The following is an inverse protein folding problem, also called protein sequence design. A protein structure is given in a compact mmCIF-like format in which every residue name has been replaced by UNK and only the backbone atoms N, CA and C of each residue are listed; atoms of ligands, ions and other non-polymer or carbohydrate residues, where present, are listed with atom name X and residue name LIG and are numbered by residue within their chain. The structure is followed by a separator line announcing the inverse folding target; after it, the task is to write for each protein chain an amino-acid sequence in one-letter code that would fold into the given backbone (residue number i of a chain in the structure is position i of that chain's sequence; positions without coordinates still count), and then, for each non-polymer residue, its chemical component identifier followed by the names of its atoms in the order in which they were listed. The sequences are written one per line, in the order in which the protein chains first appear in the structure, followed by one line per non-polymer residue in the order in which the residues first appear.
data_IF_392082829379
#
_entry.id   IF_392082829379
#
_cell.length_a   1.000
_cell.length_b   1.000
_cell.length_c   1.000
_cell.angle_alpha   90.00
_cell.angle_beta   90.00
_cell.angle_gamma   90.00
#
_symmetry.space_group_name_H-M   'P 1'
#
loop_
_entity.id
_entity.type
_entity.pdbx_description
1 polymer ?
#
# COMPACT_ATOMS: atom_id res chain seq x y z
N UNK A 1 30.37 -29.37 21.15
CA UNK A 1 29.55 -29.92 19.91
C UNK A 1 28.27 -30.29 20.49
N UNK A 2 27.47 -29.01 20.66
CA UNK A 2 26.60 -29.31 20.84
C UNK A 2 24.70 -29.01 20.85
N UNK A 3 25.97 -27.75 19.80
CA UNK A 3 24.33 -26.79 18.72
C UNK A 3 24.25 -27.75 17.63
N UNK A 4 24.28 -28.63 17.14
CA UNK A 4 24.55 -29.41 16.03
C UNK A 4 23.02 -30.21 16.44
N UNK A 5 22.96 -31.01 17.87
CA UNK A 5 22.13 -31.86 18.07
C UNK A 5 20.78 -31.18 18.40
N UNK A 6 20.69 -29.52 18.86
CA UNK A 6 19.32 -29.32 18.74
C UNK A 6 18.44 -28.93 17.79
N UNK A 7 18.77 -28.48 16.81
CA UNK A 7 18.18 -27.99 15.42
C UNK A 7 18.09 -29.51 14.71
N UNK A 8 18.52 -30.60 14.88
CA UNK A 8 17.91 -31.82 14.30
C UNK A 8 16.69 -32.37 15.46
N UNK A 9 16.76 -32.16 16.25
CA UNK A 9 15.52 -32.89 17.56
C UNK A 9 13.77 -31.73 17.31
N UNK A 10 14.20 -30.60 17.35
CA UNK A 10 13.76 -29.31 17.42
C UNK A 10 13.54 -28.79 15.97
N UNK A 11 13.81 -28.80 14.58
CA UNK A 11 14.03 -28.13 13.90
C UNK A 11 12.82 -29.23 12.65
N UNK A 12 12.46 -30.61 13.00
CA UNK A 12 11.31 -31.00 12.43
C UNK A 12 10.07 -31.09 13.19
N UNK A 13 10.10 -30.45 14.32
CA UNK A 13 8.75 -30.02 15.05
C UNK A 13 8.49 -29.01 14.50
N UNK A 14 9.24 -28.07 14.04
CA UNK A 14 9.00 -26.29 13.99
C UNK A 14 8.11 -26.73 12.59
N UNK A 15 8.99 -27.36 11.50
CA UNK A 15 8.25 -27.68 9.86
C UNK A 15 7.14 -28.23 10.01
N UNK A 16 6.58 -29.26 11.11
CA UNK A 16 5.94 -29.65 11.04
C UNK A 16 4.46 -29.44 11.79
N UNK A 17 4.36 -27.89 12.82
CA UNK A 17 3.65 -27.53 13.10
C UNK A 17 3.55 -26.42 12.65
N UNK A 18 4.30 -26.04 11.29
CA UNK A 18 4.02 -25.01 10.34
C UNK A 18 3.12 -25.23 9.26
N UNK A 19 3.10 -26.92 8.69
CA UNK A 19 2.59 -27.51 8.03
C UNK A 19 0.88 -27.91 8.85
N UNK A 20 1.09 -28.13 9.65
CA UNK A 20 -0.26 -28.31 10.43
C UNK A 20 -0.81 -27.02 10.66
N UNK A 21 -0.41 -26.35 11.11
CA UNK A 21 -1.13 -24.66 10.82
C UNK A 21 -1.58 -23.85 9.28
N UNK A 22 -0.60 -24.65 8.31
CA UNK A 22 -1.11 -24.29 7.03
C UNK A 22 -2.30 -25.03 6.40
N UNK A 23 -2.08 -26.46 7.08
CA UNK A 23 -3.94 -27.49 6.46
C UNK A 23 -4.59 -26.82 7.45
N UNK A 24 -4.31 -26.69 8.52
CA UNK A 24 -5.69 -26.23 9.82
C UNK A 24 -6.26 -24.78 8.66
N UNK A 25 -5.27 -23.84 9.03
CA UNK A 25 -5.41 -23.14 7.64
C UNK A 25 -6.93 -23.06 6.64
N UNK A 26 -6.24 -23.72 5.64
CA UNK A 26 -6.84 -24.39 4.65
C UNK A 26 -8.11 -25.22 5.12
N UNK A 27 -8.38 -26.07 6.01
CA UNK A 27 -9.18 -26.21 6.19
C UNK A 27 -10.56 -25.13 7.26
N UNK A 28 -10.18 -24.84 7.72
CA UNK A 28 -10.98 -23.12 8.18
C UNK A 28 -11.78 -22.53 7.63
N UNK A 29 -10.97 -22.84 5.90
CA UNK A 29 -11.38 -21.81 4.58
C UNK A 29 -11.95 -22.80 3.51
N UNK A 30 -12.97 -23.85 3.95
CA UNK A 30 -13.61 -24.20 2.90
C UNK A 30 -14.62 -23.24 2.39
N UNK A 31 -14.52 -22.56 1.35
CA UNK A 31 -15.86 -21.81 0.14
C UNK A 31 -16.01 -20.50 0.63
N UNK A 32 -14.33 -19.64 0.63
CA UNK A 32 -14.57 -18.41 -0.12
C UNK A 32 -14.75 -18.16 -1.21
N UNK A 33 -15.44 -18.82 -1.93
CA UNK A 33 -15.56 -19.03 -3.56
C UNK A 33 -16.78 -17.84 -3.31
N UNK A 34 -16.08 -16.66 -2.94
CA UNK A 34 -17.11 -15.29 -3.59
C UNK A 34 -17.01 -15.24 -4.79
N UNK A 35 -18.76 -15.55 -5.41
CA UNK A 35 -18.53 -15.44 -7.03
C UNK A 35 -17.77 -13.87 -7.53
N UNK A 36 -16.44 -14.46 -8.06
CA UNK A 36 -16.15 -13.35 -8.87
C UNK A 36 -16.80 -13.32 -10.36
N UNK A 37 -17.54 -11.77 -9.77
CA UNK A 37 -18.33 -11.04 -10.74
C UNK A 37 -17.20 -10.59 -11.78
N UNK A 38 -16.67 -11.28 -12.92
CA UNK A 38 -15.49 -10.73 -14.00
C UNK A 38 -16.04 -9.66 -14.20
N UNK A 39 -16.00 -8.27 -14.36
CA UNK A 39 -15.99 -6.83 -14.71
C UNK A 39 -14.75 -6.21 -14.52
N UNK A 40 -14.18 -6.71 -15.81
CA UNK A 40 -12.78 -6.21 -16.31
C UNK A 40 -11.45 -6.55 -15.41
N UNK A 41 -10.54 -7.12 -16.58
CA UNK A 41 -9.60 -7.52 -16.34
C UNK A 41 -8.31 -6.59 -16.27
N UNK A 42 -8.61 -5.95 -14.88
CA UNK A 42 -7.70 -4.93 -14.40
C UNK A 42 -7.20 -4.97 -12.95
N UNK A 43 -6.24 -5.36 -12.88
CA UNK A 43 -5.47 -5.33 -11.09
C UNK A 43 -5.25 -4.16 -11.35
N UNK A 44 -5.50 -3.76 -9.94
CA UNK A 44 -4.08 -2.43 -9.74
C UNK A 44 -3.55 -2.64 -8.71
N UNK A 45 -2.17 -1.70 -9.27
CA UNK A 45 -0.93 -2.01 -8.55
C UNK A 45 -0.73 -0.97 -7.67
N UNK A 46 -0.63 -1.25 -5.99
CA UNK A 46 -0.65 -0.42 -4.85
C UNK A 46 0.48 -0.31 -4.59
N UNK A 47 1.27 0.78 -4.94
CA UNK A 47 2.63 1.12 -4.68
C UNK A 47 2.89 1.73 -3.47
N UNK A 48 3.41 1.32 -2.20
CA UNK A 48 3.96 1.77 -0.60
C UNK A 48 4.88 2.48 -0.54
N UNK A 49 5.35 3.24 -0.48
CA UNK A 49 6.87 4.08 -0.01
C UNK A 49 7.31 3.39 1.39
N UNK A 50 8.09 3.03 1.97
CA UNK A 50 8.06 2.54 2.67
C UNK A 50 9.26 2.31 3.84
N UNK A 51 9.67 2.36 5.12
CA UNK A 51 10.95 2.53 5.90
C UNK A 51 10.39 2.82 7.50
N UNK A 52 10.83 1.56 7.83
CA UNK A 52 10.69 1.69 9.96
C UNK A 52 9.15 2.32 10.32
N UNK A 53 8.49 1.37 9.52
CA UNK A 53 6.65 1.65 9.74
C UNK A 53 5.82 0.49 9.72
N UNK A 54 6.75 -0.33 10.07
CA UNK A 54 6.11 -2.00 10.52
C UNK A 54 4.78 -2.08 10.90
N UNK A 55 4.81 -1.72 12.39
CA UNK A 55 3.34 -1.48 12.35
C UNK A 55 2.11 -0.83 11.96
N UNK A 56 2.54 0.52 11.32
CA UNK A 56 1.69 0.58 10.20
C UNK A 56 1.50 -0.58 8.99
N UNK A 57 2.18 -0.75 8.49
CA UNK A 57 2.02 -2.18 7.28
C UNK A 57 1.19 -3.26 7.90
N UNK A 58 1.42 -3.70 9.06
CA UNK A 58 0.49 -4.79 9.86
C UNK A 58 -0.83 -4.38 9.81
N UNK A 59 -1.29 -3.11 9.75
CA UNK A 59 -2.73 -2.59 9.65
C UNK A 59 -3.58 -2.50 8.73
N UNK A 60 -2.46 -1.67 7.29
CA UNK A 60 -2.49 -1.37 6.32
C UNK A 60 -2.93 -2.38 5.24
N UNK A 61 -2.23 -3.66 5.36
CA UNK A 61 -2.67 -4.86 4.43
C UNK A 61 -3.29 -5.49 4.62
N UNK A 62 -3.74 -5.87 5.66
CA UNK A 62 -5.22 -6.60 6.07
C UNK A 62 -6.41 -5.52 6.22
N UNK A 63 -6.20 -4.42 6.23
CA UNK A 63 -7.32 -3.41 6.22
C UNK A 63 -8.38 -3.47 4.59
N UNK A 64 -6.99 -2.82 3.77
CA UNK A 64 -6.90 -2.63 2.55
C UNK A 64 -7.33 -3.43 1.42
N UNK A 65 -6.72 -4.99 1.61
CA UNK A 65 -6.92 -6.07 1.27
C UNK A 65 -8.54 -6.41 1.40
N UNK A 66 -8.69 -6.44 2.93
CA UNK A 66 -10.48 -6.51 3.13
C UNK A 66 -11.08 -5.44 2.02
N UNK A 67 -10.54 -3.94 2.30
CA UNK A 67 -11.59 -3.45 2.13
C UNK A 67 -11.53 -2.85 0.33
N UNK A 68 -10.60 -3.69 -0.65
CA UNK A 68 -10.75 -3.52 -1.75
C UNK A 68 -11.63 -4.71 -2.23
N UNK A 69 -11.38 -6.25 -1.59
CA UNK A 69 -12.16 -7.52 -1.89
C UNK A 69 -13.29 -7.58 -2.14
N UNK A 70 -13.77 -6.69 -0.95
CA UNK A 70 -15.31 -5.70 -0.52
C UNK A 70 -15.96 -5.31 -1.59
N UNK A 71 -14.89 -4.51 -2.68
CA UNK A 71 -15.36 -4.17 -3.88
C UNK A 71 -15.14 -4.59 -5.19
N UNK A 72 -14.66 -5.48 -5.05
CA UNK A 72 -14.42 -6.70 -6.53
C UNK A 72 -13.07 -6.45 -7.11
N UNK A 73 -11.96 -5.50 -6.25
CA UNK A 73 -11.34 -4.74 -6.87
C UNK A 73 -9.76 -5.94 -6.91
N UNK A 74 -9.60 -6.51 -7.87
CA UNK A 74 -8.41 -7.48 -7.99
C UNK A 74 -7.32 -6.45 -7.76
N UNK A 75 -6.45 -6.48 -6.85
CA UNK A 75 -4.98 -5.91 -6.70
C UNK A 75 -4.07 -6.69 -6.03
N UNK A 76 -2.52 -5.79 -6.25
CA UNK A 76 -1.13 -6.35 -5.70
C UNK A 76 -0.77 -5.00 -5.58
N UNK A 77 -0.16 -5.54 -4.04
CA UNK A 77 0.55 -4.45 -3.01
C UNK A 77 2.14 -4.68 -3.79
N UNK A 78 3.04 -3.74 -3.74
CA UNK A 78 4.72 -3.44 -3.94
C UNK A 78 4.80 -2.59 -2.96
N UNK A 79 5.48 -3.24 -2.08
CA UNK A 79 6.32 -2.54 -0.96
C UNK A 79 7.84 -2.11 -0.79
N UNK A 80 8.06 -1.21 -1.28
CA UNK A 80 9.58 -0.67 -1.33
C UNK A 80 9.86 0.18 -0.37
N UNK A 81 10.61 -0.84 0.02
CA UNK A 81 11.39 -0.74 1.35
C UNK A 81 12.78 0.19 0.78
N UNK A 82 13.20 1.34 1.48
CA UNK A 82 14.55 1.92 1.49
C UNK A 82 15.40 1.75 2.29
N UNK A 83 16.62 0.91 1.96
CA UNK A 83 17.31 -0.02 2.79
C UNK A 83 18.61 0.96 3.05
N UNK A 84 18.99 2.21 2.33
CA UNK A 84 19.70 3.20 2.92
C UNK A 84 19.87 4.14 3.89
N UNK A 85 20.77 4.83 4.41
CA UNK A 85 20.39 5.67 5.72
C UNK A 85 20.55 6.80 5.19
N UNK A 86 19.93 7.57 4.27
CA UNK A 86 19.63 8.84 3.72
C UNK A 86 18.05 9.06 4.28
N UNK A 87 18.24 10.29 4.18
CA UNK A 87 16.71 11.02 4.37
C UNK A 87 15.84 10.27 3.70
N UNK A 88 14.30 10.24 3.93
CA UNK A 88 13.35 9.21 3.18
C UNK A 88 13.13 9.76 1.85
N UNK A 89 13.36 9.44 0.73
CA UNK A 89 12.80 9.87 -0.50
C UNK A 89 11.51 8.91 -1.13
N UNK A 90 10.55 10.24 -0.83
CA UNK A 90 9.13 9.23 -1.29
C UNK A 90 8.63 9.10 -2.73
N UNK A 91 9.28 10.48 -3.59
CA UNK A 91 8.84 10.50 -4.53
C UNK A 91 9.63 9.54 -5.74
N UNK A 92 10.96 9.57 -4.95
CA UNK A 92 12.17 7.91 -5.65
C UNK A 92 11.59 6.36 -5.78
N UNK A 93 11.26 6.49 -4.43
CA UNK A 93 10.44 5.54 -3.84
C UNK A 93 9.57 4.52 -4.78
N UNK A 94 8.25 5.55 -4.92
CA UNK A 94 7.09 5.66 -5.50
C UNK A 94 7.65 5.77 -7.58
N UNK A 95 8.76 6.21 -7.69
CA UNK A 95 8.99 5.94 -8.75
C UNK A 95 9.47 4.47 -9.27
N UNK A 96 10.63 4.26 -8.40
CA UNK A 96 11.12 2.76 -8.05
C UNK A 96 10.05 1.47 -8.47
N UNK A 97 8.73 2.09 -7.53
CA UNK A 97 7.80 0.90 -7.30
C UNK A 97 6.79 0.95 -8.63
N UNK A 98 6.72 2.03 -9.01
CA UNK A 98 5.77 1.78 -10.53
C UNK A 98 6.61 0.89 -11.66
N UNK A 99 8.13 1.67 -11.47
CA UNK A 99 8.82 0.50 -12.75
C UNK A 99 9.04 -0.72 -12.37
N UNK A 100 9.57 -1.10 -10.70
CA UNK A 100 9.75 -3.08 -11.20
C UNK A 100 8.22 -3.32 -11.01
N UNK A 101 7.28 -2.83 -10.56
CA UNK A 101 5.78 -3.62 -10.78
C UNK A 101 5.65 -4.01 -11.91
N UNK A 102 5.90 -3.00 -13.19
CA UNK A 102 6.26 -2.88 -14.34
C UNK A 102 6.51 -4.01 -15.39
N UNK A 103 8.04 -4.27 -14.42
CA UNK A 103 9.11 -4.93 -14.50
C UNK A 103 8.49 -6.88 -13.95
N UNK A 104 8.25 -6.52 -13.06
CA UNK A 104 7.32 -8.23 -12.59
C UNK A 104 6.15 -8.70 -13.25
N UNK A 105 4.93 -7.74 -13.48
CA UNK A 105 4.55 -7.67 -14.33
C UNK A 105 4.40 -8.35 -16.00
N UNK A 106 5.23 -7.36 -16.47
CA UNK A 106 5.59 -8.00 -17.93
C UNK A 106 6.74 -9.11 -18.26
N UNK A 107 7.40 -9.66 -17.30
CA UNK A 107 8.60 -9.97 -17.37
C UNK A 107 8.42 -11.48 -16.22
N UNK A 108 8.92 -12.18 -16.29
CA UNK A 108 8.80 -13.88 -15.63
C UNK A 108 10.20 -13.43 -14.53
N UNK A 109 9.50 -13.08 -13.47
CA UNK A 109 10.74 -13.31 -11.94
C UNK A 109 10.71 -14.29 -11.77
N UNK A 110 12.36 -14.26 -11.69
CA UNK A 110 13.14 -15.75 -11.30
C UNK A 110 13.47 -15.31 -10.12
N UNK A 111 12.86 -15.66 -9.09
CA UNK A 111 13.47 -15.70 -7.57
C UNK A 111 15.23 -16.90 -7.36
N UNK A 112 15.98 -15.72 -6.95
CA UNK A 112 17.19 -15.67 -6.51
C UNK A 112 17.19 -17.53 -5.02
N UNK A 113 15.79 -17.18 -4.26
CA UNK A 113 15.80 -17.69 -3.14
C UNK A 113 14.56 -18.82 -3.27
N UNK A 114 13.79 -18.87 -4.33
CA UNK A 114 12.42 -19.43 -4.58
C UNK A 114 11.91 -19.65 -5.61
N UNK A 115 11.70 -20.84 -6.15
CA UNK A 115 11.44 -21.59 -7.74
C UNK A 115 9.60 -20.93 -7.64
N UNK A 116 9.49 -19.67 -7.06
CA UNK A 116 8.03 -19.17 -7.33
C UNK A 116 8.39 -18.15 -8.61
N UNK A 117 7.79 -18.87 -9.67
CA UNK A 117 7.92 -17.74 -10.97
C UNK A 117 6.09 -17.93 -11.37
N UNK A 118 5.32 -16.79 -11.37
CA UNK A 118 4.26 -16.56 -11.21
C UNK A 118 4.58 -14.86 -11.79
N UNK A 119 4.13 -14.49 -13.30
CA UNK A 119 3.71 -13.64 -14.37
C UNK A 119 2.43 -13.30 -13.13
N UNK A 120 2.85 -11.88 -12.32
CA UNK A 120 1.80 -11.01 -11.73
C UNK A 120 0.23 -10.75 -12.87
N UNK A 121 -0.38 -10.57 -12.83
CA UNK A 121 -1.37 -9.82 -13.34
C UNK A 121 -1.07 -8.26 -14.22
N UNK A 122 -1.13 -8.12 -15.29
CA UNK A 122 -0.62 -7.14 -15.53
C UNK A 122 -1.64 -5.77 -15.07
N UNK A 123 -1.13 -4.35 -14.74
CA UNK A 123 -1.54 -3.46 -13.67
C UNK A 123 -1.78 -2.21 -14.55
N UNK A 124 -2.86 -2.28 -15.18
CA UNK A 124 -3.08 -0.64 -16.04
C UNK A 124 -2.82 1.06 -15.35
N UNK A 125 -3.54 0.40 -14.17
CA UNK A 125 -3.56 1.43 -13.04
C UNK A 125 -2.72 1.40 -11.62
N UNK A 126 -1.93 2.20 -11.52
CA UNK A 126 -1.20 2.47 -10.19
C UNK A 126 -2.11 3.24 -8.74
N UNK A 127 -2.36 2.97 -7.79
CA UNK A 127 -2.20 3.70 -6.52
C UNK A 127 -0.83 3.60 -6.21
N UNK A 128 -0.53 5.14 -5.77
CA UNK A 128 0.17 5.87 -5.33
C UNK A 128 -0.18 5.90 -3.66
N UNK A 129 0.82 5.24 -2.87
CA UNK A 129 -0.51 5.26 -1.42
C UNK A 129 0.66 5.13 -0.03
N UNK A 130 0.72 5.75 0.80
CA UNK A 130 1.34 6.12 1.99
C UNK A 130 0.54 5.08 2.87
N UNK A 131 1.22 4.50 3.54
CA UNK A 131 1.00 3.25 4.48
C UNK A 131 0.43 3.60 5.92
N UNK A 132 0.48 5.20 6.12
CA UNK A 132 -0.46 5.61 7.33
C UNK A 132 -2.06 5.67 7.22
N UNK A 133 -2.25 5.25 5.90
CA UNK A 133 -3.72 5.96 5.42
C UNK A 133 -4.47 5.04 5.20
N UNK A 134 -6.11 4.83 6.16
CA UNK A 134 -6.98 3.80 5.73
C UNK A 134 -7.84 4.55 5.12
N UNK A 135 -8.66 4.11 4.31
CA UNK A 135 -10.14 4.41 3.93
C UNK A 135 -11.17 3.52 5.11
N UNK A 136 -11.82 4.31 5.54
CA UNK A 136 -12.61 4.31 6.54
C UNK A 136 -14.36 4.54 6.47
N UNK A 137 -14.71 5.31 4.91
CA UNK A 137 -16.02 4.87 4.22
C UNK A 137 -16.15 4.34 2.93
N UNK A 138 -16.72 3.26 2.99
CA UNK A 138 -17.52 2.66 1.98
C UNK A 138 -17.85 3.49 0.69
N UNK A 139 -17.69 4.96 0.36
CA UNK A 139 -18.17 5.67 -0.67
C UNK A 139 -16.95 6.06 -1.06
N UNK A 140 -15.14 5.63 -0.55
CA UNK A 140 -14.01 6.17 -1.25
C UNK A 140 -13.52 4.91 -2.23
N UNK A 141 -13.71 5.72 -3.59
CA UNK A 141 -13.84 4.49 -4.66
C UNK A 141 -12.29 4.20 -5.31
N UNK A 142 -12.03 3.13 -5.19
CA UNK A 142 -10.40 2.82 -5.74
C UNK A 142 -10.55 2.46 -6.85
N UNK A 143 -12.07 1.71 -7.74
CA UNK A 143 -11.78 2.28 -8.98
C UNK A 143 -12.32 3.60 -9.93
N UNK A 144 -10.78 3.40 -10.79
CA UNK A 144 -10.77 4.37 -11.35
C UNK A 144 -9.84 3.95 -13.24
N UNK A 145 -10.44 3.94 -14.13
CA UNK A 145 -10.70 3.62 -15.51
C UNK A 145 -10.45 5.07 -16.38
N UNK A 146 -9.76 5.63 -16.32
CA UNK A 146 -9.02 6.63 -17.00
C UNK A 146 -8.07 7.52 -17.08
N UNK A 147 -7.78 8.35 -17.95
CA UNK A 147 -6.48 9.09 -18.63
C UNK A 147 -6.12 9.99 -17.12
N UNK A 148 -7.26 10.84 -16.29
CA UNK A 148 -6.86 11.72 -15.42
C UNK A 148 -7.03 10.92 -14.09
N UNK A 149 -5.68 11.43 -13.35
CA UNK A 149 -5.45 11.29 -11.85
C UNK A 149 -6.56 11.25 -11.38
N UNK A 150 -7.11 10.54 -10.51
CA UNK A 150 -8.09 10.17 -9.34
C UNK A 150 -7.41 10.75 -7.62
N UNK A 151 -7.25 11.93 -7.15
CA UNK A 151 -6.45 12.07 -5.89
C UNK A 151 -7.94 11.85 -4.83
N UNK A 152 -7.51 10.83 -3.94
CA UNK A 152 -8.10 9.71 -2.90
C UNK A 152 -8.42 10.78 -1.85
N UNK A 153 -7.68 11.19 -1.54
CA UNK A 153 -7.01 12.34 -0.23
C UNK A 153 -7.18 13.92 -0.15
N UNK A 154 -7.80 14.45 -0.56
CA UNK A 154 -8.12 16.09 -0.82
C UNK A 154 -7.62 16.42 0.51
N UNK A 155 -7.55 17.95 0.57
CA UNK A 155 -6.85 18.83 1.64
C UNK A 155 -7.82 18.81 2.99
N UNK A 156 -9.50 18.79 2.41
CA UNK A 156 -10.53 18.43 2.93
C UNK A 156 -10.70 17.64 3.77
N UNK A 157 -10.23 16.63 3.49
CA UNK A 157 -10.26 15.17 3.78
C UNK A 157 -9.12 14.71 4.60
N UNK A 158 -7.72 15.53 4.23
CA UNK A 158 -6.41 14.94 5.18
C UNK A 158 -6.49 15.63 6.52
N UNK A 159 -6.62 14.95 7.87
CA UNK A 159 -6.39 15.47 9.17
C UNK A 159 -5.69 16.03 9.38
N UNK A 160 -4.63 16.71 8.59
CA UNK A 160 -3.49 17.37 9.17
C UNK A 160 -2.93 18.77 7.85
N UNK A 161 -4.28 19.14 6.84
CA UNK A 161 -3.96 19.59 5.57
C UNK A 161 -4.92 19.99 5.13
N UNK A 162 -6.08 20.02 6.15
CA UNK A 162 -7.31 21.11 5.72
C UNK A 162 -6.96 22.37 4.78
N UNK A 163 -5.92 23.16 5.45
CA UNK A 163 -5.80 24.56 4.89
C UNK A 163 -4.74 24.94 3.89
N UNK A 164 -4.23 23.77 2.74
CA UNK A 164 -3.70 23.52 1.94
C UNK A 164 -4.28 22.92 0.59
N UNK A 165 -4.99 24.09 -0.12
CA UNK A 165 -5.96 23.71 -1.10
C UNK A 165 -4.81 22.99 -2.48
N UNK A 166 -3.82 22.99 -2.68
CA UNK A 166 -3.22 22.49 -3.44
C UNK A 166 -2.23 21.34 -3.02
N UNK A 167 -2.72 20.77 -1.98
CA UNK A 167 -2.03 18.75 -1.51
C UNK A 167 -2.76 18.38 -2.52
N UNK A 168 -1.65 17.63 -2.88
CA UNK A 168 -2.41 16.23 -4.04
C UNK A 168 -1.20 15.14 -3.04
N UNK A 169 -0.66 15.39 -1.99
CA UNK A 169 0.03 14.04 -1.62
C UNK A 169 -1.22 12.79 -0.75
N UNK A 170 -0.71 11.78 -0.09
CA UNK A 170 -1.35 10.75 0.64
C UNK A 170 -1.58 9.67 -0.25
N UNK A 171 -2.53 9.77 -1.20
CA UNK A 171 -3.19 8.48 -1.63
C UNK A 171 -3.42 9.11 -3.13
N UNK A 172 -3.42 8.14 -4.29
CA UNK A 172 -3.36 8.77 -5.67
C UNK A 172 -3.49 7.73 -7.11
N UNK A 173 -4.56 7.62 -7.37
CA UNK A 173 -4.45 6.80 -8.36
C UNK A 173 -4.50 7.70 -9.82
N UNK A 174 -3.56 6.72 -10.67
CA UNK A 174 -3.24 7.13 -12.10
C UNK A 174 -2.83 6.06 -13.00
N UNK A 175 -3.51 5.95 -14.30
CA UNK A 175 -2.82 5.05 -15.38
C UNK A 175 -1.51 5.08 -14.99
N UNK A 176 -1.03 4.22 -15.78
CA UNK A 176 0.85 3.90 -15.59
C UNK A 176 1.30 4.69 -16.95
N UNK A 177 0.24 4.85 -17.81
CA UNK A 177 0.47 5.92 -19.03
C UNK A 177 0.62 7.12 -18.65
N UNK A 178 -0.17 7.71 -17.68
CA UNK A 178 -0.36 9.05 -17.56
C UNK A 178 1.32 9.57 -16.07
N UNK A 179 0.98 8.80 -15.54
CA UNK A 179 2.54 8.88 -14.68
C UNK A 179 3.70 9.07 -15.88
N UNK A 180 4.03 7.66 -16.69
CA UNK A 180 5.13 7.95 -17.43
C UNK A 180 4.93 9.53 -18.64
N UNK A 181 3.73 9.80 -18.89
CA UNK A 181 3.64 10.85 -19.77
C UNK A 181 4.38 12.22 -18.85
N UNK A 182 4.21 11.96 -17.67
CA UNK A 182 4.58 13.21 -16.88
C UNK A 182 6.09 12.96 -15.90
N UNK A 183 6.96 11.79 -16.87
CA UNK A 183 8.44 11.23 -16.11
C UNK A 183 8.17 11.09 -14.97
N UNK A 184 7.32 10.49 -13.62
CA UNK A 184 7.38 10.39 -12.49
C UNK A 184 7.63 11.71 -12.09
N UNK A 185 7.96 11.54 -10.18
CA UNK A 185 8.52 12.04 -9.58
C UNK A 185 9.53 12.63 -9.79
N UNK A 186 10.28 13.83 -8.93
CA UNK A 186 11.28 14.36 -9.01
C UNK A 186 12.41 13.61 -8.33
N UNK A 187 13.50 13.10 -8.35
CA UNK A 187 14.16 11.94 -7.14
C UNK A 187 14.86 13.21 -6.56
N UNK A 188 14.72 14.16 -6.41
CA UNK A 188 15.57 15.47 -5.54
C UNK A 188 14.84 15.69 -4.34
N UNK A 189 13.92 15.29 -3.79
CA UNK A 189 13.26 15.30 -3.14
C UNK A 189 13.80 14.56 -1.78
N UNK A 190 14.83 14.91 -0.58
CA UNK A 190 15.20 14.17 0.29
C UNK A 190 14.61 14.96 1.54
N UNK A 191 13.52 14.14 2.52
CA UNK A 191 12.97 14.25 3.83
C UNK A 191 11.50 14.70 3.11
N UNK A 192 10.95 15.52 4.04
CA UNK A 192 9.75 15.97 4.06
C UNK A 192 9.11 16.88 2.75
N UNK A 193 8.44 16.98 2.14
CA UNK A 193 7.96 18.13 1.53
C UNK A 193 7.93 18.31 0.55
N UNK A 194 6.96 19.19 -0.84
CA UNK A 194 7.94 19.41 -1.89
C UNK A 194 7.47 18.31 -2.96
N UNK A 195 7.46 17.30 -2.59
CA UNK A 195 7.62 16.40 -3.97
C UNK A 195 6.58 15.92 -4.41
N UNK A 196 5.15 15.80 -4.20
CA UNK A 196 3.96 16.23 -4.33
C UNK A 196 3.60 17.42 -4.94
N UNK A 197 3.71 18.76 -4.59
CA UNK A 197 3.95 19.47 -5.04
C UNK A 197 4.35 19.46 -6.67
N UNK A 198 5.77 19.72 -6.63
CA UNK A 198 6.18 19.29 -8.06
C UNK A 198 5.96 18.46 -8.89
N UNK A 199 5.44 17.27 -8.20
CA UNK A 199 4.55 16.22 -9.41
C UNK A 199 3.12 16.83 -9.56
N UNK A 200 2.22 17.42 -9.13
CA UNK A 200 1.17 18.20 -9.38
C UNK A 200 1.20 19.58 -10.67
N UNK A 201 2.85 19.70 -10.43
CA UNK A 201 3.02 20.89 -11.14
C UNK A 201 3.31 20.31 -12.95
N UNK A 202 4.01 19.16 -12.82
CA UNK A 202 4.24 18.29 -14.25
C UNK A 202 2.87 17.67 -14.03
N UNK A 203 1.87 17.32 -13.63
CA UNK A 203 0.62 16.73 -14.12
C UNK A 203 0.11 18.16 -14.44
N UNK A 204 -0.07 19.36 -14.02
CA UNK A 204 -1.01 20.63 -14.73
C UNK A 204 -0.35 21.03 -16.55
N UNK A 205 0.80 20.53 -16.24
CA UNK A 205 1.51 20.74 -17.31
C UNK A 205 1.61 20.33 -18.78
N UNK A 206 1.26 19.05 -18.28
CA UNK A 206 0.91 17.80 -19.25
C UNK A 206 -0.60 17.64 -19.54
N UNK A 207 -1.02 19.09 -19.20
CA UNK A 207 -3.35 18.96 -19.09
C UNK A 207 -3.48 17.55 -18.79
N UNK A 208 -2.95 17.29 -17.77
CA UNK A 208 -3.62 15.95 -16.95
C UNK A 208 -4.09 16.68 -15.35
N UNK A 209 -4.92 17.64 -15.41
CA UNK A 209 -5.88 18.11 -14.81
C UNK A 209 -6.45 17.37 -13.45
N UNK A 210 -6.13 17.08 -13.10
CA UNK A 210 -6.84 15.38 -12.01
C UNK A 210 -8.43 15.63 -11.87
N UNK A 211 -9.04 14.95 -12.02
CA UNK A 211 -10.90 15.13 -11.29
C UNK A 211 -11.12 15.05 -10.16
N UNK A 212 -10.53 16.18 -9.66
CA UNK A 212 -9.66 16.48 -8.49
C UNK A 212 -11.25 16.40 -7.48
N UNK A 213 -12.30 16.04 -8.05
CA UNK A 213 -13.61 16.03 -6.75
C UNK A 213 -14.54 15.09 -7.39
N UNK A 214 -14.71 13.82 -6.39
CA UNK A 214 -15.78 13.57 -6.49
C UNK A 214 -16.74 14.24 -5.68
N UNK A 215 -17.69 14.75 -6.53
CA UNK A 215 -18.41 16.13 -6.13
C UNK A 215 -19.67 15.33 -5.20
N UNK A 216 -19.77 14.36 -4.58
CA UNK A 216 -19.96 13.08 -3.44
C UNK A 216 -19.48 12.28 -2.65
N UNK A 217 -17.93 13.12 -2.28
CA UNK A 217 -17.31 12.38 -0.89
C UNK A 217 -17.59 13.08 0.25
N UNK A 218 -18.37 12.89 1.33
CA UNK A 218 -18.71 13.19 3.13
C UNK A 218 -17.26 13.79 3.51
N UNK A 219 -17.31 13.96 4.49
CA UNK A 219 -16.02 14.34 5.68
C UNK A 219 -15.76 12.96 6.14
N UNK A 220 -14.90 12.74 7.14
CA UNK A 220 -14.31 11.43 7.30
C UNK A 220 -14.21 10.28 6.70
N UNK A 221 -14.01 9.87 5.32
CA UNK A 221 -13.73 9.01 4.89
C UNK A 221 -12.39 8.39 4.53
N UNK A 222 -11.41 8.92 5.37
CA UNK A 222 -10.11 8.61 5.92
C UNK A 222 -9.55 8.89 7.17
N UNK A 223 -8.54 7.84 7.55
CA UNK A 223 -8.03 7.75 9.01
C UNK A 223 -6.32 7.43 8.61
N UNK A 224 -5.68 8.55 9.47
CA UNK A 224 -4.46 8.37 9.60
C UNK A 224 -3.89 7.24 10.99
N UNK A 225 -3.04 6.38 10.83
CA UNK A 225 -2.52 5.27 11.56
C UNK A 225 -1.65 6.24 12.40
N UNK A 226 -1.64 7.17 13.72
CA UNK A 226 -0.85 7.40 14.66
C UNK A 226 -0.16 6.60 15.26
N UNK A 227 0.76 6.62 15.78
CA UNK A 227 1.36 5.48 16.86
C UNK A 227 1.70 6.93 18.21
N UNK A 228 0.94 6.38 19.29
CA UNK A 228 1.54 7.24 20.70
C UNK A 228 2.70 6.72 21.27
N UNK A 229 3.66 7.70 21.45
CA UNK A 229 4.44 7.35 22.39
C UNK A 229 4.23 6.78 23.51
N UNK A 230 3.12 6.75 24.01
CA UNK A 230 2.87 5.47 25.01
C UNK A 230 2.91 4.18 25.26
N UNK A 231 2.83 3.63 23.75
CA UNK A 231 2.60 2.46 23.64
C UNK A 231 3.87 1.79 23.87
N UNK A 232 5.50 2.33 23.68
CA UNK A 232 6.81 1.70 23.40
C UNK A 232 7.30 1.37 24.62
N UNK A 233 6.68 1.90 26.10
CA UNK A 233 6.61 1.34 27.24
C UNK A 233 6.09 0.26 27.91
N UNK A 234 4.98 -0.07 27.65
CA UNK A 234 4.33 -1.27 27.68
C UNK A 234 4.12 -3.02 27.54
N UNK A 235 5.25 -2.67 26.46
CA UNK A 235 5.56 -4.15 25.89
C UNK A 235 6.58 -5.10 26.18
N UNK A 236 6.93 -4.33 27.61
CA UNK A 236 8.43 -5.55 28.03
C UNK A 236 7.39 -6.89 29.10
N UNK A 237 6.06 -6.38 29.20
CA UNK A 237 5.13 -7.37 30.45
C UNK A 237 4.01 -7.53 30.11
N UNK A 238 4.12 -9.07 29.70
CA UNK A 238 2.52 -9.89 29.44
C UNK A 238 1.49 -9.35 28.38
N UNK A 239 1.16 -10.54 27.88
CA UNK A 239 0.04 -10.39 26.88
C UNK A 239 -0.87 -9.37 27.20
N UNK A 240 -0.78 -8.34 26.40
CA UNK A 240 -1.45 -6.61 26.16
C UNK A 240 -2.14 -6.71 24.95
N UNK A 241 -3.11 -6.83 24.30
CA UNK A 241 -4.27 -6.43 23.81
C UNK A 241 -3.86 -4.53 23.12
N UNK A 242 -3.19 -4.67 21.89
CA UNK A 242 -2.69 -3.27 21.49
C UNK A 242 -4.14 -2.14 21.55
N UNK A 243 -3.90 -1.54 22.24
CA UNK A 243 -4.82 -0.42 21.98
C UNK A 243 -4.43 1.02 21.22
N UNK A 244 -5.18 1.05 19.87
CA UNK A 244 -5.23 1.83 18.97
C UNK A 244 -5.55 2.88 19.29
N UNK A 245 -4.91 4.37 19.82
CA UNK A 245 -5.75 5.37 19.64
C UNK A 245 -6.42 6.35 19.08
N UNK A 246 -7.71 6.06 18.72
CA UNK A 246 -8.66 6.79 17.93
C UNK A 246 -8.53 8.45 17.61
N UNK A 247 -8.17 9.20 17.22
CA UNK A 247 -8.34 10.63 17.21
C UNK A 247 -9.19 10.90 16.05
N UNK A 248 -10.28 10.75 16.39
CA UNK A 248 -11.17 11.85 15.56
C UNK A 248 -11.25 12.93 15.99
N UNK A 249 -10.69 13.94 15.27
CA UNK A 249 -10.82 15.14 15.81
C UNK A 249 -12.11 15.75 14.46
#
# INVERSE_FOLDING_TARGET
MQVRRFCKKYGVSIVAMMMLMVTVWKIIQPDAQIEKKNSVNHTLAIIVPFRDRFTNLLFFLPHMHNYLNQKGISHTFYIINQADDFRFNRGSLLNVGVKESDLMENHYFESTFSKWTMSLPPSQMIALHDVDLLPTSNNLKYEHFGKFPYHLIPHWMHPQYYNYPKYIGGAMIISRQSFNLVNGFSNRYWGWGREDDEFGLRLKEANLNASLFPRIVRLNCMQVITLSSSDTKRSQTTHGSFKVSTSSL
#
